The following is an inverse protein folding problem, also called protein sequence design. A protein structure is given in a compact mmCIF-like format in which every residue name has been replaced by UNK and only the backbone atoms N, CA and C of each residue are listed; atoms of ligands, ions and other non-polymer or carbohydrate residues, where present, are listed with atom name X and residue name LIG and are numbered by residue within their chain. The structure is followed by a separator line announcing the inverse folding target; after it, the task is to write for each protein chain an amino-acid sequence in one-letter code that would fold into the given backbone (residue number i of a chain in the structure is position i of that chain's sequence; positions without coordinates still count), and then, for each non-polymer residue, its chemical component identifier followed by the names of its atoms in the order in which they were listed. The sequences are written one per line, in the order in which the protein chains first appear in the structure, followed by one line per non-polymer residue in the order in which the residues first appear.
data_IF_357720047374
#
_entry.id   IF_357720047374
#
_cell.length_a   1.000
_cell.length_b   1.000
_cell.length_c   1.000
_cell.angle_alpha   90.00
_cell.angle_beta   90.00
_cell.angle_gamma   90.00
#
_symmetry.space_group_name_H-M   'P 1'
#
loop_
_entity.id
_entity.type
_entity.pdbx_description
1 polymer ?
#
# COMPACT_ATOMS: atom_id res chain seq x y z
N UNK A 1 -4.15 14.41 11.85
CA UNK A 1 -4.54 13.44 12.71
C UNK A 1 -3.32 12.07 12.09
N UNK A 2 -3.20 11.21 13.14
CA UNK A 2 -1.99 10.46 13.45
C UNK A 2 -2.47 9.18 12.67
N UNK A 3 -2.50 8.67 10.79
CA UNK A 3 -3.46 7.82 9.97
C UNK A 3 -2.85 6.46 11.15
N UNK A 4 -1.77 5.83 11.27
CA UNK A 4 -0.88 4.75 11.78
C UNK A 4 -0.36 5.21 12.97
N UNK A 5 -1.54 4.82 14.21
CA UNK A 5 -0.33 4.88 15.82
C UNK A 5 0.42 3.70 15.76
N UNK A 6 0.57 3.02 14.92
CA UNK A 6 1.21 1.88 15.03
C UNK A 6 1.55 1.26 13.76
N UNK A 7 2.63 0.61 13.23
CA UNK A 7 3.04 0.40 11.90
C UNK A 7 2.24 -0.55 11.31
N UNK A 8 1.57 -1.21 11.62
CA UNK A 8 1.13 -2.48 11.06
C UNK A 8 0.31 -2.72 10.28
N UNK A 9 -0.62 -1.58 9.66
CA UNK A 9 -1.20 -1.33 8.69
C UNK A 9 -0.46 -1.17 7.36
N UNK A 10 0.97 -1.31 7.42
CA UNK A 10 1.67 -1.12 6.54
C UNK A 10 2.60 -2.27 6.22
N UNK A 11 2.56 -3.36 6.94
CA UNK A 11 3.20 -4.41 6.95
C UNK A 11 2.41 -5.22 5.69
N UNK A 12 1.24 -5.27 5.71
CA UNK A 12 0.92 -6.33 4.17
C UNK A 12 1.34 -5.67 2.51
N UNK A 13 1.92 -4.37 2.50
CA UNK A 13 2.23 -3.90 1.47
C UNK A 13 3.39 -3.88 1.65
N UNK A 14 4.20 -4.23 2.14
CA UNK A 14 6.05 -4.30 2.44
C UNK A 14 6.05 -5.68 2.08
N UNK A 15 5.31 -6.70 2.42
CA UNK A 15 5.46 -8.61 2.06
C UNK A 15 4.66 -8.49 0.33
N UNK A 16 3.69 -7.27 0.04
CA UNK A 16 3.44 -7.75 -1.36
C UNK A 16 4.67 -7.04 -2.17
N UNK A 17 5.43 -6.05 -1.77
CA UNK A 17 6.43 -5.24 -2.62
C UNK A 17 7.71 -6.20 -2.28
N UNK A 18 8.30 -6.86 -1.46
CA UNK A 18 9.49 -7.45 -1.46
C UNK A 18 8.68 -8.97 -2.21
N UNK A 19 7.95 -9.56 -2.09
CA UNK A 19 6.93 -10.59 -3.45
C UNK A 19 7.56 -9.87 -4.60
N UNK A 20 7.49 -8.63 -4.95
CA UNK A 20 7.61 -8.15 -6.71
C UNK A 20 8.63 -7.27 -6.82
N UNK A 21 9.77 -8.00 -6.31
CA UNK A 21 10.98 -6.85 -6.12
C UNK A 21 11.89 -6.68 -7.14
N UNK A 22 11.86 -7.67 -7.92
CA UNK A 22 12.29 -8.04 -9.86
C UNK A 22 11.50 -6.91 -10.44
N UNK A 23 10.20 -6.82 -10.16
CA UNK A 23 9.18 -6.18 -10.91
C UNK A 23 8.41 -4.81 -10.11
N UNK A 24 9.16 -4.05 -9.00
CA UNK A 24 8.49 -2.74 -8.48
C UNK A 24 8.23 -1.85 -8.95
N UNK A 25 9.29 -1.80 -10.22
CA UNK A 25 9.15 -0.48 -11.71
C UNK A 25 7.76 -0.68 -12.03
N UNK A 26 7.27 -1.63 -12.32
CA UNK A 26 5.82 -1.98 -12.96
C UNK A 26 4.95 -1.80 -12.29
N UNK A 27 4.57 -1.15 -11.13
CA UNK A 27 3.37 -1.30 -10.30
C UNK A 27 2.31 0.10 -10.62
N UNK A 28 1.42 0.11 -10.52
CA UNK A 28 0.44 0.90 -10.26
C UNK A 28 -0.08 0.70 -9.29
N UNK A 29 -1.55 2.02 -9.20
CA UNK A 29 -2.23 2.24 -8.18
C UNK A 29 -4.18 2.55 -9.27
N UNK A 30 -4.01 0.87 -8.53
CA UNK A 30 -5.71 0.27 -9.09
C UNK A 30 -6.77 1.06 -8.33
N UNK A 31 -6.60 1.25 -7.39
CA UNK A 31 -8.06 2.23 -6.18
C UNK A 31 -6.97 3.23 -5.63
N UNK A 32 -7.76 4.07 -5.69
CA UNK A 32 -7.12 5.40 -4.73
C UNK A 32 -8.64 5.75 -3.69
N UNK A 33 -8.40 6.70 -2.86
CA UNK A 33 -9.31 7.28 -2.19
C UNK A 33 -9.01 7.38 -0.66
N UNK A 34 -9.11 8.94 0.26
CA UNK A 34 -8.93 8.61 1.81
C UNK A 34 -10.46 9.80 2.07
N UNK A 35 -10.65 8.93 2.98
CA UNK A 35 -11.81 9.63 3.66
C UNK A 35 -12.18 9.90 5.25
N UNK A 36 -12.27 10.42 5.95
CA UNK A 36 -12.30 10.70 7.43
C UNK A 36 -11.36 10.07 8.22
N UNK A 37 -9.64 10.11 7.67
CA UNK A 37 -8.73 9.38 8.22
C UNK A 37 -8.62 7.53 7.83
N UNK A 38 -9.50 7.11 7.08
CA UNK A 38 -8.88 6.15 6.37
C UNK A 38 -8.58 6.22 4.44
N UNK A 39 -7.08 5.53 4.54
CA UNK A 39 -7.21 5.22 3.02
C UNK A 39 -7.47 4.10 2.41
N UNK A 40 -8.08 4.03 0.86
CA UNK A 40 -8.85 3.06 0.93
C UNK A 40 -7.47 2.77 -0.49
N UNK A 41 -6.60 2.94 -0.41
CA UNK A 41 -5.13 3.01 -1.89
C UNK A 41 -4.53 1.26 -1.41
N UNK A 42 -5.33 1.01 -3.33
CA UNK A 42 -4.47 -0.22 -3.58
C UNK A 42 -3.71 -0.20 -4.48
N UNK A 43 -2.51 -1.03 -4.80
CA UNK A 43 -1.20 -0.96 -5.66
C UNK A 43 -1.04 -2.87 -5.97
N UNK A 44 -0.87 -2.73 -6.78
CA UNK A 44 -0.61 -3.98 -8.02
C UNK A 44 0.30 -3.74 -8.60
N UNK A 45 1.06 -5.22 -8.63
CA UNK A 45 2.67 -5.23 -9.17
C UNK A 45 2.23 -6.28 -9.83
N UNK A 46 2.87 -6.54 -11.20
CA UNK A 46 2.71 -7.31 -12.40
C UNK A 46 3.90 -8.08 -11.81
#
# INVERSE_FOLDING_TARGET
SIAHPRTEHFAPLFVAMGAAADTIEDNHTAIDGFWFGMSKRSVQFT
#
